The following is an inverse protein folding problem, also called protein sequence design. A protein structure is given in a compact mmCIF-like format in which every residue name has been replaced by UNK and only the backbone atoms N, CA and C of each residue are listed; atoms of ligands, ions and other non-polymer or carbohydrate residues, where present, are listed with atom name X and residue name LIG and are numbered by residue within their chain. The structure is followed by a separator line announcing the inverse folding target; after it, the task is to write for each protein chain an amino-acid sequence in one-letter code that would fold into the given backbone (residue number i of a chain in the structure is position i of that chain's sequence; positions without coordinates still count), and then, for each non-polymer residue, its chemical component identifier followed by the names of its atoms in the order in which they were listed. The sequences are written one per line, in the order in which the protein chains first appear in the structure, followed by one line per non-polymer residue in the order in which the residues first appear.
data_IF_945154317835
#
_entry.id   IF_945154317835
#
_cell.length_a   1.000
_cell.length_b   1.000
_cell.length_c   1.000
_cell.angle_alpha   90.00
_cell.angle_beta   90.00
_cell.angle_gamma   90.00
#
_symmetry.space_group_name_H-M   'P 1'
#
loop_
_entity.id
_entity.type
_entity.pdbx_description
1 polymer ?
#
# COMPACT_ATOMS: atom_id res chain seq x y z
N UNK A 1 -16.42 18.74 -8.72
CA UNK A 1 -15.80 18.14 -7.42
C UNK A 1 -16.50 16.59 -7.56
N UNK A 2 -15.54 15.35 -8.46
CA UNK A 2 -16.66 13.75 -7.89
C UNK A 2 -16.14 13.42 -6.93
N UNK A 3 -16.95 13.05 -6.38
CA UNK A 3 -17.16 12.26 -5.24
C UNK A 3 -17.04 10.89 -5.50
N UNK A 4 -15.75 10.85 -5.63
CA UNK A 4 -15.02 9.35 -5.85
C UNK A 4 -15.16 8.57 -4.50
N UNK A 5 -15.71 8.08 -3.73
CA UNK A 5 -15.18 7.60 -2.54
C UNK A 5 -14.00 6.87 -2.96
N UNK A 6 -12.87 7.61 -2.45
CA UNK A 6 -11.22 7.30 -2.78
C UNK A 6 -11.00 5.87 -2.59
N UNK A 7 -10.62 5.26 -3.59
CA UNK A 7 -10.04 3.87 -3.75
C UNK A 7 -8.66 3.70 -2.90
N UNK A 8 -8.44 2.89 -2.14
CA UNK A 8 -7.83 2.69 -1.60
C UNK A 8 -6.90 1.93 -1.82
N UNK A 9 -5.47 1.52 -2.72
CA UNK A 9 -5.02 0.60 -3.26
C UNK A 9 -3.76 -0.21 -2.14
N UNK A 10 -3.72 -1.02 -1.71
CA UNK A 10 -3.17 -2.08 -1.09
C UNK A 10 -1.91 -2.72 -1.62
N UNK A 11 -0.92 -2.42 -1.39
CA UNK A 11 0.19 -3.32 -1.95
C UNK A 11 0.93 -4.43 -0.94
N UNK A 12 0.82 -5.57 -1.36
CA UNK A 12 1.16 -6.65 -0.48
C UNK A 12 2.18 -7.61 -0.61
N UNK A 13 3.42 -7.24 0.17
CA UNK A 13 4.96 -7.89 -0.40
C UNK A 13 5.46 -8.48 0.94
N UNK A 14 7.01 -8.96 0.62
CA UNK A 14 7.56 -9.60 1.45
C UNK A 14 8.50 -8.76 2.11
N UNK A 15 9.00 -8.78 3.51
CA UNK A 15 9.72 -7.58 3.81
C UNK A 15 9.70 -6.35 3.22
N UNK A 16 10.83 -5.42 3.11
CA UNK A 16 10.68 -4.30 2.24
C UNK A 16 10.16 -3.90 1.07
N UNK A 17 9.83 -4.96 0.00
CA UNK A 17 9.30 -5.18 -1.26
C UNK A 17 7.85 -3.92 -1.53
N UNK A 18 7.24 -4.21 -0.39
CA UNK A 18 5.80 -3.38 -0.48
C UNK A 18 6.03 -1.65 -0.28
N UNK A 19 6.73 -1.34 0.97
CA UNK A 19 7.63 -0.03 1.43
C UNK A 19 8.26 0.17 0.17
N UNK A 20 8.97 -0.24 -0.47
CA UNK A 20 10.23 -0.20 -1.63
C UNK A 20 9.00 0.34 -2.99
N UNK A 21 8.22 -0.48 -3.24
CA UNK A 21 7.49 -0.30 -4.76
C UNK A 21 6.27 1.04 -4.11
N UNK A 22 5.62 1.02 -3.07
CA UNK A 22 4.89 2.58 -2.92
C UNK A 22 5.97 3.38 -2.92
N UNK A 23 7.07 3.59 -2.03
CA UNK A 23 7.99 4.76 -2.25
C UNK A 23 8.30 4.99 -3.79
N UNK A 24 8.94 4.26 -4.52
CA UNK A 24 8.88 4.06 -6.26
C UNK A 24 8.03 4.98 -7.20
N UNK A 25 6.53 4.05 -6.75
CA UNK A 25 5.61 5.00 -7.20
C UNK A 25 5.26 6.44 -6.53
N UNK A 26 5.81 6.79 -5.54
CA UNK A 26 5.51 8.32 -4.85
C UNK A 26 6.45 8.98 -5.27
N UNK A 27 7.49 8.79 -5.96
CA UNK A 27 8.62 9.46 -6.69
C UNK A 27 8.11 9.72 -7.88
N UNK A 28 7.36 8.77 -8.98
CA UNK A 28 7.59 8.67 -10.21
C UNK A 28 6.04 9.68 -10.14
N UNK A 29 5.23 9.61 -9.63
CA UNK A 29 3.48 9.40 -9.80
C UNK A 29 3.21 11.13 -8.72
N UNK A 30 3.81 11.55 -7.88
CA UNK A 30 3.70 12.30 -6.91
C UNK A 30 1.96 12.12 -6.43
N UNK A 31 1.45 13.36 -6.30
CA UNK A 31 0.04 13.04 -5.16
C UNK A 31 -0.91 11.88 -5.85
N UNK A 32 -0.51 11.91 -6.77
CA UNK A 32 -1.68 10.55 -7.51
C UNK A 32 -1.29 9.35 -7.21
N UNK A 33 0.00 8.75 -6.37
CA UNK A 33 0.06 7.99 -5.74
C UNK A 33 -0.45 7.88 -4.19
N UNK A 34 -0.91 9.04 -3.20
CA UNK A 34 -1.18 9.30 -2.06
C UNK A 34 -2.53 7.92 -1.59
N UNK A 35 -2.85 7.05 -2.31
CA UNK A 35 -4.00 6.55 -2.16
C UNK A 35 -3.52 5.00 -2.02
N UNK A 36 -2.45 5.14 -2.31
CA UNK A 36 -1.72 3.48 -2.10
C UNK A 36 -0.92 3.39 -0.90
N UNK A 37 -1.25 2.00 -0.05
CA UNK A 37 -0.43 1.75 0.91
C UNK A 37 0.49 0.49 0.41
N UNK A 38 1.69 0.52 1.67
CA UNK A 38 2.14 -0.52 1.65
C UNK A 38 1.59 -1.72 2.43
N UNK A 39 1.89 -3.04 2.68
CA UNK A 39 1.69 -4.11 4.09
C UNK A 39 2.75 -5.26 3.63
N UNK A 40 3.93 -4.97 4.58
CA UNK A 40 4.81 -5.90 4.89
C UNK A 40 3.98 -7.25 5.48
N UNK A 41 4.20 -8.48 5.25
CA UNK A 41 3.84 -9.91 5.58
C UNK A 41 5.05 -10.18 7.15
N UNK A 42 6.11 -9.24 7.15
CA UNK A 42 7.32 -9.77 7.76
C UNK A 42 6.96 -9.77 9.21
N UNK A 43 7.33 -10.91 9.81
CA UNK A 43 6.85 -11.52 10.99
C UNK A 43 5.41 -11.72 11.34
N UNK A 44 4.46 -11.62 10.13
CA UNK A 44 3.34 -11.99 10.38
C UNK A 44 2.16 -13.26 9.96
N UNK A 45 1.71 -13.66 10.08
CA UNK A 45 0.59 -14.78 10.18
C UNK A 45 -0.59 -13.93 8.62
N UNK A 46 -1.25 -14.88 8.28
CA UNK A 46 -1.92 -14.33 7.24
C UNK A 46 -3.09 -14.09 7.93
N UNK A 47 -3.71 -14.46 9.11
CA UNK A 47 -4.86 -13.92 10.03
C UNK A 47 -4.43 -12.54 10.60
N UNK A 48 -3.41 -12.37 10.91
CA UNK A 48 -2.50 -10.54 11.45
C UNK A 48 -2.75 -9.73 9.97
N UNK A 49 -2.52 -9.89 9.18
CA UNK A 49 -2.23 -9.21 7.74
C UNK A 49 -3.74 -9.31 7.64
N UNK A 50 -4.88 -9.88 7.61
CA UNK A 50 -6.33 -9.34 7.29
C UNK A 50 -6.47 -8.92 8.15
N UNK A 51 -6.35 -7.94 9.56
CA UNK A 51 -6.80 -7.66 10.59
C UNK A 51 -5.97 -5.92 10.10
N UNK A 52 -5.17 -5.74 9.71
CA UNK A 52 -4.36 -4.75 9.29
C UNK A 52 -5.18 -4.24 7.49
N UNK A 53 -5.78 -4.79 6.70
CA UNK A 53 -6.79 -4.76 5.58
C UNK A 53 -7.71 -4.07 5.85
#
# INVERSE_FOLDING_TARGET
MSEAGGVRGVVVGHGEMASGLVGAVRRIAGDRADHLEALSNDGKRPDALREEL
#
